data_IF_532397606817
#
_entry.id   IF_532397606817
#
_cell.length_a   1.000
_cell.length_b   1.000
_cell.length_c   1.000
_cell.angle_alpha   90.00
_cell.angle_beta   90.00
_cell.angle_gamma   90.00
#
_symmetry.space_group_name_H-M   'P 1'
#
loop_
_entity.id
_entity.type
_entity.pdbx_description
1 polymer ?
#
# COMPACT_ATOMS: atom_id res chain seq x y z
N UNK A 1 11.19 47.44 16.23
CA UNK A 1 12.35 46.48 15.47
C UNK A 1 11.67 46.59 13.89
N UNK A 2 12.04 47.57 13.16
CA UNK A 2 11.14 47.93 11.78
C UNK A 2 11.93 47.03 10.90
N UNK A 3 11.16 46.49 10.64
CA UNK A 3 10.99 45.43 9.32
C UNK A 3 11.37 45.69 8.10
N UNK A 4 12.79 45.91 7.44
CA UNK A 4 12.82 46.16 5.96
C UNK A 4 12.17 45.34 5.06
N UNK A 5 11.09 45.98 4.39
CA UNK A 5 10.50 45.53 3.38
C UNK A 5 11.44 45.57 2.14
N UNK A 6 12.28 45.45 1.79
CA UNK A 6 12.76 45.18 0.41
C UNK A 6 11.91 44.43 -0.66
N UNK A 7 11.83 45.68 -0.88
CA UNK A 7 10.32 45.99 -2.09
C UNK A 7 10.61 46.23 -3.60
N UNK A 8 11.80 44.91 -4.56
CA UNK A 8 11.90 45.56 -5.79
C UNK A 8 10.70 45.02 -6.49
N UNK A 9 9.83 46.31 -6.74
CA UNK A 9 8.49 45.83 -6.87
C UNK A 9 8.59 45.62 -8.95
N UNK A 10 9.69 46.23 -9.92
CA UNK A 10 9.62 45.48 -11.29
C UNK A 10 10.42 44.67 -11.10
N UNK A 11 10.63 43.04 -10.79
CA UNK A 11 11.60 42.23 -10.78
C UNK A 11 10.44 41.33 -10.55
N UNK A 12 11.04 39.40 -11.31
CA UNK A 12 10.35 38.59 -11.35
C UNK A 12 9.44 38.23 -10.21
N UNK A 13 8.02 38.09 -9.50
CA UNK A 13 7.38 37.94 -8.33
C UNK A 13 8.66 36.58 -7.82
N UNK A 14 8.91 36.58 -6.45
CA UNK A 14 9.39 36.11 -5.75
C UNK A 14 8.17 34.27 -5.68
N UNK A 15 8.67 33.10 -6.37
CA UNK A 15 8.08 31.57 -5.65
C UNK A 15 7.37 31.72 -4.61
N UNK A 16 6.26 31.03 -4.24
CA UNK A 16 5.96 30.83 -3.03
C UNK A 16 6.64 29.68 -2.39
N UNK A 17 6.38 29.96 -0.97
CA UNK A 17 7.39 28.14 -0.58
C UNK A 17 6.59 27.22 -0.97
N UNK A 18 5.23 26.94 -1.24
CA UNK A 18 5.14 25.88 -1.72
C UNK A 18 5.60 25.39 -2.60
N UNK A 19 6.04 26.52 -3.98
CA UNK A 19 6.52 26.10 -5.04
C UNK A 19 8.05 26.02 -5.23
N UNK A 20 8.84 25.86 -4.10
CA UNK A 20 10.38 26.13 -4.03
C UNK A 20 10.28 24.79 -3.01
N UNK A 21 11.58 24.20 -3.93
CA UNK A 21 12.31 22.84 -3.38
C UNK A 21 13.37 23.28 -2.28
N UNK A 22 12.54 23.31 -0.81
CA UNK A 22 13.28 23.60 0.25
C UNK A 22 13.66 22.93 1.12
N UNK A 23 13.11 21.71 1.05
CA UNK A 23 13.54 20.68 1.53
C UNK A 23 14.46 19.94 1.22
N UNK A 24 15.48 19.06 1.68
CA UNK A 24 16.89 18.29 1.44
C UNK A 24 16.68 16.82 1.95
N UNK A 25 16.31 15.86 1.42
CA UNK A 25 16.62 14.70 1.84
C UNK A 25 17.39 13.45 1.17
N UNK A 26 18.88 13.67 1.92
CA UNK A 26 20.03 12.68 1.79
C UNK A 26 19.78 11.25 1.79
N UNK A 27 19.86 10.76 0.61
CA UNK A 27 19.93 8.92 0.80
C UNK A 27 21.64 8.58 0.67
N UNK A 28 22.17 7.62 0.94
CA UNK A 28 23.34 7.07 0.46
C UNK A 28 22.54 5.49 0.30
N UNK A 29 23.42 4.84 -1.11
CA UNK A 29 23.00 3.92 -1.78
C UNK A 29 24.19 3.16 -1.42
N UNK A 30 23.72 1.83 -2.53
CA UNK A 30 24.62 1.10 -2.59
C UNK A 30 25.65 0.73 -4.01
N UNK A 31 26.44 0.56 -4.42
CA UNK A 31 26.72 0.70 -5.41
C UNK A 31 25.97 -0.07 -6.84
N UNK A 32 25.23 -1.43 -6.42
CA UNK A 32 23.79 -1.79 -7.33
C UNK A 32 23.10 -1.12 -7.59
N UNK A 33 22.35 -0.54 -6.71
CA UNK A 33 21.42 0.53 -6.30
C UNK A 33 21.65 1.91 -7.43
N UNK A 34 22.56 2.85 -6.89
CA UNK A 34 23.45 3.51 -7.49
C UNK A 34 23.48 3.81 -8.94
N UNK A 35 23.74 2.39 -9.42
CA UNK A 35 23.69 2.14 -11.14
C UNK A 35 22.69 2.11 -11.88
N UNK A 36 21.86 1.29 -10.79
CA UNK A 36 20.29 1.20 -11.54
C UNK A 36 19.70 2.52 -11.53
N UNK A 37 20.04 3.41 -10.26
CA UNK A 37 19.23 4.60 -10.32
C UNK A 37 19.55 5.56 -11.80
N UNK A 38 21.49 5.74 -12.06
CA UNK A 38 21.66 6.50 -13.05
C UNK A 38 21.15 5.65 -14.45
N UNK A 39 21.28 4.60 -14.94
CA UNK A 39 20.65 3.64 -16.13
C UNK A 39 18.97 4.42 -15.82
N UNK A 40 18.54 3.82 -15.37
CA UNK A 40 16.86 4.14 -15.12
C UNK A 40 16.41 6.04 -15.09
N UNK A 41 17.22 6.57 -14.59
CA UNK A 41 17.24 8.16 -15.10
C UNK A 41 17.32 8.26 -16.37
N UNK A 42 18.60 8.13 -16.89
CA UNK A 42 18.62 8.04 -18.20
C UNK A 42 18.00 7.55 -19.31
N UNK A 43 17.55 6.25 -18.78
CA UNK A 43 16.27 5.45 -20.11
C UNK A 43 14.79 6.43 -19.61
N UNK A 44 14.61 7.10 -18.61
CA UNK A 44 13.50 8.28 -18.66
C UNK A 44 13.68 9.37 -19.31
N UNK A 45 14.48 10.14 -19.44
CA UNK A 45 15.49 10.88 -20.06
C UNK A 45 14.75 12.28 -19.06
N UNK A 46 15.47 11.28 -17.87
CA UNK A 46 15.81 12.65 -16.58
C UNK A 46 16.79 13.02 -15.91
N UNK A 47 16.86 13.65 -15.41
CA UNK A 47 18.02 14.23 -14.31
C UNK A 47 17.79 13.03 -12.99
N UNK A 48 18.57 12.75 -12.55
CA UNK A 48 18.84 11.90 -11.38
C UNK A 48 17.68 12.08 -9.89
N UNK A 49 17.47 13.55 -9.65
CA UNK A 49 16.77 14.28 -8.62
C UNK A 49 15.16 14.52 -9.51
N UNK A 50 15.08 14.68 -10.42
CA UNK A 50 14.00 14.52 -11.12
C UNK A 50 13.47 12.47 -11.50
N UNK A 51 13.96 12.21 -11.48
CA UNK A 51 13.65 10.93 -11.58
C UNK A 51 13.38 10.07 -9.95
N UNK A 52 14.16 11.11 -8.95
CA UNK A 52 14.03 10.28 -7.73
C UNK A 52 12.41 10.84 -7.57
N UNK A 53 12.50 12.26 -7.30
CA UNK A 53 11.04 13.01 -7.33
C UNK A 53 9.32 12.48 -7.85
N UNK A 54 9.73 11.85 -9.06
CA UNK A 54 8.57 11.38 -10.18
C UNK A 54 8.93 9.95 -9.13
N UNK A 55 9.24 8.80 -8.89
CA UNK A 55 9.33 7.85 -8.16
C UNK A 55 8.77 7.67 -7.08
N UNK A 56 9.18 9.00 -6.41
CA UNK A 56 8.74 9.02 -4.62
C UNK A 56 6.91 9.58 -5.04
N UNK A 57 6.44 10.75 -6.25
CA UNK A 57 5.12 10.73 -6.41
C UNK A 57 4.05 9.98 -6.52
N UNK A 58 5.01 8.89 -7.06
CA UNK A 58 4.37 7.69 -7.96
C UNK A 58 4.43 6.24 -7.17
N UNK A 59 5.04 6.35 -6.24
CA UNK A 59 5.63 5.45 -5.56
C UNK A 59 4.14 4.66 -4.14
N UNK A 60 4.16 3.93 -4.11
CA UNK A 60 2.68 2.77 -3.44
C UNK A 60 3.68 2.55 -2.17
N UNK A 61 3.13 2.84 -1.38
CA UNK A 61 3.42 2.27 0.25
C UNK A 61 2.93 0.84 0.47
N UNK A 62 3.01 -0.48 0.40
CA UNK A 62 2.72 -1.45 0.99
C UNK A 62 2.89 -0.87 2.26
N UNK A 63 1.44 -1.18 2.87
CA UNK A 63 1.48 -1.13 4.63
C UNK A 63 2.13 -2.46 4.78
N UNK A 64 2.58 -3.04 5.87
CA UNK A 64 2.92 -4.23 6.35
C UNK A 64 1.52 -4.75 7.32
N UNK A 65 1.07 -5.89 7.04
CA UNK A 65 -0.44 -6.28 7.44
C UNK A 65 -0.30 -5.87 9.00
N UNK A 66 -0.93 -5.02 9.50
CA UNK A 66 -1.21 -5.09 10.70
C UNK A 66 -1.93 -6.07 11.42
N UNK A 67 -2.24 -6.41 12.67
CA UNK A 67 -2.82 -6.96 13.75
C UNK A 67 -4.24 -7.71 13.08
N UNK A 68 -4.94 -6.52 12.88
CA UNK A 68 -6.27 -6.59 12.12
C UNK A 68 -6.05 -7.96 11.00
N UNK A 69 -5.60 -7.24 9.63
CA UNK A 69 -5.09 -8.02 8.57
C UNK A 69 -4.38 -9.71 8.99
N UNK A 70 -3.60 -10.19 10.09
CA UNK A 70 -3.25 -11.20 10.60
C UNK A 70 -4.49 -11.93 10.94
N UNK A 71 -5.21 -11.63 12.17
CA UNK A 71 -6.40 -12.04 12.87
C UNK A 71 -7.52 -12.44 11.88
N UNK A 72 -7.72 -11.72 10.16
CA UNK A 72 -8.41 -11.93 9.89
C UNK A 72 -8.02 -13.21 8.76
N UNK A 73 -6.50 -13.42 8.24
CA UNK A 73 -5.99 -14.53 7.71
C UNK A 73 -6.15 -15.72 8.39
N UNK A 74 -5.67 -15.33 9.86
CA UNK A 74 -6.11 -16.87 10.65
C UNK A 74 -7.56 -17.03 10.51
N UNK A 75 -8.32 -16.39 11.05
CA UNK A 75 -10.19 -16.82 10.67
C UNK A 75 -10.06 -17.66 9.16
N UNK A 76 -9.63 -16.59 8.51
CA UNK A 76 -10.08 -18.02 6.83
C UNK A 76 -9.34 -19.19 7.49
N UNK A 77 -8.09 -19.16 8.08
CA UNK A 77 -7.35 -20.68 7.94
C UNK A 77 -8.35 -21.39 9.01
N UNK A 78 -8.98 -20.79 10.05
CA UNK A 78 -9.57 -21.97 10.65
C UNK A 78 -11.12 -22.26 10.17
N UNK A 79 -11.42 -20.95 9.40
CA UNK A 79 -12.79 -21.73 8.21
C UNK A 79 -12.23 -22.80 7.14
N UNK A 80 -11.14 -22.67 6.83
CA UNK A 80 -10.91 -24.28 5.98
C UNK A 80 -10.78 -25.52 7.04
N UNK A 81 -10.68 -24.74 8.33
CA UNK A 81 -10.60 -26.37 9.18
C UNK A 81 -12.71 -26.75 9.23
N UNK A 82 -13.22 -25.90 9.40
CA UNK A 82 -14.80 -26.09 9.14
C UNK A 82 -15.42 -26.50 7.95
N UNK A 83 -14.75 -26.09 6.93
CA UNK A 83 -15.25 -26.79 5.57
C UNK A 83 -14.77 -28.07 5.57
N UNK A 84 -13.58 -28.73 6.03
CA UNK A 84 -13.17 -29.91 5.69
C UNK A 84 -13.50 -30.61 6.52
N UNK A 85 -14.26 -30.21 7.72
CA UNK A 85 -15.12 -31.44 8.80
C UNK A 85 -16.47 -31.02 8.29
N UNK A 86 -17.60 -30.29 7.64
CA UNK A 86 -18.32 -30.09 7.04
C UNK A 86 -18.35 -31.35 5.78
N UNK A 87 -17.43 -31.29 4.92
CA UNK A 87 -17.04 -32.22 3.79
C UNK A 87 -17.04 -33.43 4.52
N UNK A 88 -16.16 -34.18 5.40
CA UNK A 88 -16.49 -35.14 6.19
C UNK A 88 -17.66 -35.58 6.61
N UNK A 89 -18.39 -34.86 7.31
CA UNK A 89 -20.18 -34.88 7.70
C UNK A 89 -20.71 -35.10 6.44
N UNK A 90 -20.82 -34.51 5.32
CA UNK A 90 -21.10 -34.87 4.23
C UNK A 90 -21.36 -36.01 3.99
N UNK A 91 -20.09 -36.82 3.43
CA UNK A 91 -19.55 -37.94 3.36
C UNK A 91 -20.36 -39.09 3.89
N UNK A 92 -20.13 -38.82 5.34
CA UNK A 92 -21.20 -39.61 6.60
C UNK A 92 -22.43 -40.03 6.54
N UNK A 93 -22.98 -38.80 6.63
CA UNK A 93 -24.43 -38.46 6.86
C UNK A 93 -25.32 -38.29 4.99
N UNK A 94 -24.89 -37.74 4.31
CA UNK A 94 -25.43 -37.45 3.24
C UNK A 94 -25.24 -35.49 3.28
N UNK A 95 -25.11 -35.45 1.89
CA UNK A 95 -25.12 -33.60 1.65
C UNK A 95 -26.28 -33.04 2.29
N UNK A 96 -27.60 -33.67 2.41
CA UNK A 96 -28.47 -32.78 3.32
C UNK A 96 -28.39 -32.13 4.84
N UNK A 97 -27.49 -33.55 5.40
CA UNK A 97 -27.15 -32.81 6.63
C UNK A 97 -25.90 -31.82 6.60
N UNK A 98 -25.51 -31.75 5.61
CA UNK A 98 -24.17 -30.31 6.03
C UNK A 98 -24.59 -29.11 5.12
N UNK A 99 -25.62 -29.17 4.84
CA UNK A 99 -26.25 -28.11 3.54
C UNK A 99 -26.31 -26.77 4.30
N UNK A 100 -27.19 -27.28 5.02
CA UNK A 100 -27.46 -25.72 5.92
C UNK A 100 -25.75 -25.06 6.66
N UNK A 101 -25.03 -26.05 7.24
CA UNK A 101 -23.70 -25.54 7.61
C UNK A 101 -22.42 -24.76 6.37
N UNK A 102 -22.84 -25.40 5.44
CA UNK A 102 -22.19 -25.37 4.29
C UNK A 102 -22.74 -24.45 3.71
N UNK A 103 -23.41 -23.47 3.27
CA UNK A 103 -24.12 -21.83 3.06
C UNK A 103 -23.73 -21.28 4.26
N UNK A 104 -24.27 -21.90 5.59
CA UNK A 104 -23.25 -20.40 6.14
C UNK A 104 -22.07 -19.96 6.36
N UNK A 105 -21.10 -21.29 6.74
CA UNK A 105 -19.71 -21.00 6.29
C UNK A 105 -19.55 -20.43 4.92
N UNK A 106 -20.03 -19.94 3.65
CA UNK A 106 -19.60 -19.62 2.51
C UNK A 106 -20.12 -17.97 2.70
N UNK A 107 -21.11 -17.66 3.37
CA UNK A 107 -21.33 -16.44 4.30
C UNK A 107 -20.60 -16.03 4.89
N UNK A 108 -20.04 -16.34 5.92
CA UNK A 108 -18.98 -16.03 6.71
C UNK A 108 -18.22 -15.99 5.89
N UNK A 109 -17.13 -16.71 4.91
CA UNK A 109 -15.84 -16.37 3.95
C UNK A 109 -16.07 -15.54 3.68
N UNK A 110 -17.28 -14.88 2.88
CA UNK A 110 -17.45 -13.95 1.60
C UNK A 110 -17.61 -12.78 2.47
N UNK A 111 -17.95 -12.57 3.90
CA UNK A 111 -18.07 -11.76 4.82
C UNK A 111 -16.51 -11.25 4.98
N UNK A 112 -15.93 -11.89 5.49
CA UNK A 112 -14.20 -11.78 5.81
C UNK A 112 -13.38 -11.45 4.54
N UNK A 113 -14.00 -12.06 3.18
CA UNK A 113 -12.99 -11.43 1.97
C UNK A 113 -13.32 -9.81 2.05
N UNK A 114 -14.24 -9.70 2.01
CA UNK A 114 -15.20 -8.51 2.17
C UNK A 114 -14.64 -7.43 2.99
N UNK A 115 -14.30 -7.62 4.07
CA UNK A 115 -13.52 -7.02 5.52
C UNK A 115 -11.69 -6.99 5.44
N UNK A 116 -11.72 -7.88 4.40
CA UNK A 116 -10.08 -7.55 3.58
C UNK A 116 -9.83 -6.46 2.70
N UNK A 117 -10.99 -6.71 1.71
CA UNK A 117 -11.04 -5.67 0.62
C UNK A 117 -11.41 -4.60 0.91
N UNK A 118 -12.32 -4.30 1.43
CA UNK A 118 -12.64 -2.69 1.65
C UNK A 118 -11.26 -2.22 2.88
N UNK A 119 -10.25 -2.74 3.13
CA UNK A 119 -9.40 -2.12 3.70
C UNK A 119 -9.84 -2.25 5.43
N UNK A 120 -9.55 -2.66 6.55
CA UNK A 120 -9.49 -2.69 7.54
C UNK A 120 -9.64 -1.49 8.34
#
# INVERSE_FOLDING_TARGET
MKTIKNRNENGRPKKEAIDRWQYRASIKLGLIEYKALLRNASTAGLTISEYIRSALRNSTVKERLTTTHLQLITKLTGMANNLNQIAKRANQAGYFAAKTESETLAKEIDNVIKSIENGA
#
